data_IF_348937717826
#
_entry.id   IF_348937717826
#
_cell.length_a   1.000
_cell.length_b   1.000
_cell.length_c   1.000
_cell.angle_alpha   90.00
_cell.angle_beta   90.00
_cell.angle_gamma   90.00
#
_symmetry.space_group_name_H-M   'P 1'
#
loop_
_entity.id
_entity.type
_entity.pdbx_description
1 polymer ?
#
# COMPACT_ATOMS: atom_id res chain seq x y z
N UNK A 1 -18.58 5.44 3.19
CA UNK A 1 -17.05 5.20 3.94
C UNK A 1 -17.18 3.88 3.78
N UNK A 2 -15.82 3.29 2.88
CA UNK A 2 -15.08 2.49 2.39
C UNK A 2 -15.10 1.43 3.87
N UNK A 3 -15.43 0.31 3.54
CA UNK A 3 -14.91 -0.95 4.35
C UNK A 3 -14.01 -0.91 4.09
N UNK A 4 -13.06 -2.34 5.29
CA UNK A 4 -11.85 -2.92 4.98
C UNK A 4 -11.93 -4.24 3.78
N UNK A 5 -13.47 -4.57 3.26
CA UNK A 5 -13.46 -5.90 2.60
C UNK A 5 -13.38 -5.02 1.19
N UNK A 6 -13.68 -3.80 0.89
CA UNK A 6 -13.65 -2.89 -0.16
C UNK A 6 -12.38 -2.11 -0.38
N UNK A 7 -11.16 -2.36 0.57
CA UNK A 7 -9.94 -1.46 0.33
C UNK A 7 -9.58 -2.96 0.40
N UNK A 8 -10.09 -4.10 0.95
CA UNK A 8 -8.63 -5.21 0.26
C UNK A 8 -9.10 -5.80 -1.50
N UNK A 9 -10.27 -5.93 -1.63
CA UNK A 9 -10.54 -5.64 -3.20
C UNK A 9 -9.51 -4.50 -3.99
N UNK A 10 -9.67 -3.41 -3.83
CA UNK A 10 -8.97 -2.49 -4.26
C UNK A 10 -7.63 -2.43 -4.18
N UNK A 11 -7.27 -3.68 -3.47
CA UNK A 11 -5.95 -3.68 -3.16
C UNK A 11 -5.36 -4.72 -3.60
N UNK A 12 -6.14 -5.72 -4.25
CA UNK A 12 -6.02 -6.98 -5.02
C UNK A 12 -6.02 -6.72 -6.17
N UNK A 13 -6.81 -5.26 -7.05
CA UNK A 13 -6.94 -5.00 -8.16
C UNK A 13 -5.61 -4.07 -8.16
N UNK A 14 -4.93 -3.55 -7.59
CA UNK A 14 -3.77 -2.61 -7.48
C UNK A 14 -2.64 -3.38 -7.65
N UNK A 15 -2.29 -4.51 -6.84
CA UNK A 15 -1.56 -5.57 -6.42
C UNK A 15 -1.03 -5.93 -7.86
N UNK A 16 -1.91 -6.78 -8.63
CA UNK A 16 -2.20 -7.58 -9.91
C UNK A 16 -1.41 -6.55 -11.15
N UNK A 17 -1.70 -5.24 -10.86
CA UNK A 17 -0.89 -4.12 -12.14
C UNK A 17 0.20 -4.27 -11.61
N UNK A 18 1.08 -4.63 -10.96
CA UNK A 18 2.40 -4.33 -10.58
C UNK A 18 3.18 -4.64 -11.87
N UNK A 19 4.10 -4.15 -11.86
CA UNK A 19 4.67 -2.92 -11.56
C UNK A 19 4.17 -1.28 -12.42
N UNK A 20 3.35 -1.84 -12.92
CA UNK A 20 2.11 -0.69 -13.58
C UNK A 20 1.60 0.31 -12.68
N UNK A 21 1.12 1.54 -13.13
CA UNK A 21 0.34 2.10 -12.37
C UNK A 21 -1.24 1.39 -12.55
N UNK A 22 -2.29 1.36 -11.19
CA UNK A 22 -3.36 1.13 -11.43
C UNK A 22 -4.17 2.70 -11.71
N UNK A 23 -5.47 2.65 -12.64
CA UNK A 23 -6.08 3.89 -12.88
C UNK A 23 -7.45 3.46 -11.92
N UNK A 24 -7.17 2.72 -11.17
CA UNK A 24 -8.41 1.85 -10.14
C UNK A 24 -8.52 3.71 -9.47
N UNK A 25 -10.12 4.22 -9.17
CA UNK A 25 -10.54 4.81 -8.62
C UNK A 25 -10.50 4.68 -6.96
N UNK A 26 -10.08 5.32 -6.19
CA UNK A 26 -10.20 5.04 -4.53
C UNK A 26 -11.83 4.63 -3.92
N UNK A 27 -11.72 3.35 -3.58
CA UNK A 27 -13.43 3.50 -2.99
C UNK A 27 -13.90 4.26 -1.90
N UNK A 28 -13.36 4.82 -1.67
CA UNK A 28 -13.83 6.19 -0.06
C UNK A 28 -14.34 7.26 -1.24
N UNK A 29 -13.61 7.92 -1.72
CA UNK A 29 -13.53 9.44 -2.24
C UNK A 29 -13.43 9.33 -3.89
N UNK A 30 -13.71 8.08 -4.72
CA UNK A 30 -13.34 8.55 -5.95
C UNK A 30 -12.00 8.97 -6.68
N UNK A 31 -11.32 9.54 -6.60
CA UNK A 31 -10.27 10.15 -6.92
C UNK A 31 -9.20 8.44 -7.13
N UNK A 32 -8.19 8.96 -8.44
CA UNK A 32 -7.25 7.66 -8.90
C UNK A 32 -5.83 8.04 -8.34
N UNK A 33 -5.78 8.52 -6.96
CA UNK A 33 -4.42 8.75 -6.42
C UNK A 33 -4.33 7.72 -5.41
N UNK A 34 -4.29 6.34 -5.94
CA UNK A 34 -3.95 5.22 -4.63
C UNK A 34 -2.68 5.12 -5.07
N UNK A 35 -1.72 4.42 -3.40
CA UNK A 35 -0.20 4.52 -3.34
C UNK A 35 -0.70 3.39 -2.89
N UNK A 36 0.57 2.04 -3.09
CA UNK A 36 0.90 1.01 -2.41
C UNK A 36 2.19 0.89 -2.55
N UNK A 37 2.63 0.69 -1.31
CA UNK A 37 4.18 0.81 -0.67
C UNK A 37 4.18 -0.80 0.21
N UNK A 38 5.60 -1.33 -0.11
CA UNK A 38 5.92 -2.45 0.78
C UNK A 38 7.07 -2.16 1.34
N UNK A 39 7.27 -2.41 2.06
CA UNK A 39 8.14 -2.78 3.54
C UNK A 39 8.96 -3.86 4.01
N UNK A 40 10.27 -4.63 4.10
CA UNK A 40 10.15 -6.39 4.34
C UNK A 40 11.74 -5.59 4.06
N UNK A 41 12.33 -7.15 4.85
CA UNK A 41 13.62 -7.51 4.93
C UNK A 41 14.48 -7.19 3.90
N UNK A 42 15.76 -6.89 3.44
CA UNK A 42 16.23 -7.06 2.78
C UNK A 42 16.13 -8.91 1.94
N UNK A 43 15.63 -8.82 0.60
CA UNK A 43 15.81 -10.00 0.07
C UNK A 43 14.81 -11.02 0.10
N UNK A 44 13.82 -10.83 1.35
CA UNK A 44 12.70 -11.23 1.85
C UNK A 44 11.22 -11.07 0.69
N UNK A 45 10.24 -12.20 0.66
CA UNK A 45 9.52 -12.57 -0.32
C UNK A 45 7.93 -12.04 -0.09
N UNK A 46 8.26 -11.65 1.33
CA UNK A 46 7.11 -11.11 2.07
C UNK A 46 7.25 -9.67 3.10
N UNK A 47 6.41 -8.80 3.19
CA UNK A 47 6.67 -7.76 4.03
C UNK A 47 5.12 -7.47 4.55
N UNK A 48 5.23 -6.32 4.96
CA UNK A 48 4.20 -5.10 4.96
C UNK A 48 4.07 -4.46 3.26
N UNK A 49 2.75 -3.90 3.67
CA UNK A 49 2.09 -3.06 2.31
C UNK A 49 1.01 -2.21 3.53
N UNK A 50 1.63 -0.76 2.89
CA UNK A 50 0.98 0.10 3.16
C UNK A 50 0.32 0.72 1.66
N UNK A 51 -1.09 0.58 1.78
CA UNK A 51 -2.46 0.85 1.01
C UNK A 51 -3.06 2.40 1.48
N UNK A 52 -2.70 3.26 0.19
CA UNK A 52 -3.70 4.07 1.12
C UNK A 52 -4.05 5.21 -0.62
N UNK A 53 -5.10 6.14 0.03
CA UNK A 53 -5.40 7.27 -1.15
C UNK A 53 -5.01 8.51 -0.65
N UNK A 54 -4.06 9.23 -1.67
CA UNK A 54 -3.35 10.40 -1.46
C UNK A 54 -4.10 11.65 -1.51
N UNK A 55 -5.02 11.40 -1.74
CA UNK A 55 -6.41 12.56 -1.52
C UNK A 55 -7.14 12.30 0.14
N UNK A 56 -8.27 11.29 0.11
CA UNK A 56 -8.72 11.19 1.31
C UNK A 56 -7.92 10.73 2.77
N UNK A 57 -6.29 10.30 2.39
CA UNK A 57 -5.75 10.15 3.26
C UNK A 57 -6.56 8.51 4.24
N UNK A 58 -6.92 7.90 3.14
CA UNK A 58 -7.58 6.28 4.33
C UNK A 58 -6.83 5.37 3.62
N UNK A 59 -7.16 3.88 4.29
CA UNK A 59 -6.29 3.42 3.69
C UNK A 59 -6.20 2.00 4.20
N UNK A 60 -5.55 0.65 3.84
CA UNK A 60 -5.56 -0.06 5.05
C UNK A 60 -3.92 -0.71 5.10
N UNK A 61 -3.65 -1.37 5.95
CA UNK A 61 -1.97 -1.99 6.42
C UNK A 61 -2.06 -3.50 6.66
N UNK A 62 -1.41 -4.20 6.00
CA UNK A 62 -1.75 -5.61 5.54
C UNK A 62 0.09 -5.99 6.44
N UNK A 63 0.30 -7.01 6.61
CA UNK A 63 1.01 -7.99 7.19
C UNK A 63 1.37 -9.09 6.66
N UNK A 64 2.51 -9.63 6.26
CA UNK A 64 2.55 -10.65 5.74
C UNK A 64 2.70 -10.71 3.59
N UNK A 65 1.82 -9.59 3.32
CA UNK A 65 1.75 -9.32 2.20
C UNK A 65 2.95 -9.94 1.40
N UNK A 66 3.18 -10.81 0.21
CA UNK A 66 3.74 -11.06 -0.64
C UNK A 66 4.67 -9.92 -1.18
N UNK A 67 6.09 -9.39 -1.75
CA UNK A 67 6.41 -8.55 -2.56
C UNK A 67 6.90 -8.76 -3.93
N UNK A 68 6.27 -8.43 -4.79
CA UNK A 68 6.48 -9.10 -6.08
C UNK A 68 7.66 -8.85 -6.67
N UNK A 69 8.70 -9.92 -7.33
CA UNK A 69 9.75 -9.80 -7.96
C UNK A 69 9.65 -8.06 -9.12
N UNK A 70 10.92 -7.45 -8.80
CA UNK A 70 10.90 -5.53 -9.87
C UNK A 70 10.05 -4.68 -9.25
N UNK A 71 9.24 -5.04 -8.14
CA UNK A 71 8.49 -3.73 -7.35
C UNK A 71 9.73 -3.25 -6.26
N UNK A 72 10.03 -2.23 -6.55
CA UNK A 72 11.05 -1.63 -4.98
C UNK A 72 10.10 -1.69 -3.72
N UNK A 73 10.18 -2.32 -1.97
CA UNK A 73 10.12 -2.22 -1.13
C UNK A 73 11.45 -1.48 -0.32
N UNK A 74 10.40 -1.04 0.90
CA UNK A 74 11.14 -0.09 2.00
C UNK A 74 12.19 -1.37 2.68
N UNK A 75 13.50 -0.88 3.01
CA UNK A 75 14.27 -2.05 3.61
C UNK A 75 13.57 -1.65 5.48
N UNK A 76 13.20 -3.02 6.09
CA UNK A 76 12.83 -2.99 7.76
C UNK A 76 14.41 -2.68 8.00
N UNK A 77 15.46 -2.54 7.52
CA UNK A 77 16.40 -2.07 8.38
C UNK A 77 17.06 -0.62 8.13
N UNK A 78 16.21 -0.09 7.58
CA UNK A 78 16.37 1.29 7.82
C UNK A 78 16.12 2.01 9.31
N UNK A 79 16.23 2.85 9.87
CA UNK A 79 15.88 4.10 10.64
C UNK A 79 14.16 4.18 10.53
N UNK A 80 13.49 4.27 11.41
CA UNK A 80 11.98 4.45 11.25
C UNK A 80 11.52 5.61 10.54
N UNK A 81 12.27 7.31 10.49
CA UNK A 81 11.84 8.39 9.64
C UNK A 81 12.51 8.29 8.22
N UNK A 82 13.37 6.94 8.34
CA UNK A 82 13.47 6.88 6.53
C UNK A 82 12.89 5.87 5.59
N UNK A 83 12.87 5.14 6.64
CA UNK A 83 11.69 3.92 6.26
C UNK A 83 10.11 4.34 5.81
N UNK A 84 9.56 5.33 7.12
CA UNK A 84 8.78 5.88 6.57
C UNK A 84 8.17 7.09 5.88
N UNK A 85 9.41 7.22 5.30
CA UNK A 85 9.05 8.76 4.27
C UNK A 85 8.50 8.49 3.19
N UNK A 86 7.62 9.57 2.95
CA UNK A 86 6.89 9.01 1.78
C UNK A 86 5.57 8.11 1.82
N UNK A 87 5.19 7.64 3.72
CA UNK A 87 3.83 7.29 3.89
C UNK A 87 3.25 7.79 4.67
N UNK A 88 2.32 9.12 4.33
CA UNK A 88 1.77 9.56 5.04
C UNK A 88 1.14 8.98 6.01
N UNK A 89 0.96 9.44 7.53
CA UNK A 89 -0.29 9.48 8.86
C UNK A 89 -1.77 9.27 8.16
N UNK A 90 -1.95 8.52 7.53
CA UNK A 90 -3.19 8.18 6.55
C UNK A 90 -4.14 7.16 7.98
N UNK A 91 -5.64 7.81 7.94
CA UNK A 91 -6.51 6.60 8.89
C UNK A 91 -6.76 5.37 8.09
N UNK A 92 -6.10 4.26 9.05
CA UNK A 92 -6.93 2.75 9.45
C UNK A 92 -7.73 2.30 8.83
N UNK A 93 -7.88 1.75 8.41
CA UNK A 93 -9.66 1.00 7.95
C UNK A 93 -9.64 -0.29 8.61
N UNK A 94 -10.36 -0.86 9.58
CA UNK A 94 -9.98 -1.89 10.07
C UNK A 94 -11.50 -2.83 10.23
#
# INVERSE_FOLDING_TARGET
MANFDEWLDAYDVVYRTLPASSDLPCPNCGHQTLRLVFTAPPGARHGYASFWCGTCLEGIHLSRAPVPDGVRALSLDLPAEERNRGIPNYRLIT
#
